data_IF_430186774610
#
_entry.id   IF_430186774610
#
_cell.length_a   1.000
_cell.length_b   1.000
_cell.length_c   1.000
_cell.angle_alpha   90.00
_cell.angle_beta   90.00
_cell.angle_gamma   90.00
#
_symmetry.space_group_name_H-M   'P 1'
#
loop_
_entity.id
_entity.type
_entity.pdbx_description
1 polymer ?
#
# COMPACT_ATOMS: atom_id res chain seq x y z
N UNK A 1 5.36 29.56 -25.79
CA UNK A 1 4.96 28.11 -24.96
C UNK A 1 3.60 28.10 -24.88
N UNK A 2 3.21 27.14 -25.82
CA UNK A 2 1.79 26.69 -25.93
C UNK A 2 1.48 26.12 -24.51
N UNK A 3 0.24 26.66 -24.04
CA UNK A 3 -0.50 25.60 -22.61
C UNK A 3 -1.80 25.30 -23.09
N UNK A 4 -1.98 23.99 -23.09
CA UNK A 4 -3.41 23.91 -23.08
C UNK A 4 -4.09 23.09 -21.68
N UNK A 5 -4.94 24.12 -21.82
CA UNK A 5 -5.57 24.20 -20.79
C UNK A 5 -7.11 23.30 -20.48
N UNK A 6 -7.17 22.36 -20.07
CA UNK A 6 -8.10 20.92 -19.91
C UNK A 6 -9.23 21.14 -18.68
N UNK A 7 -10.23 21.43 -18.69
CA UNK A 7 -11.21 21.22 -17.79
C UNK A 7 -11.87 19.34 -17.68
N UNK A 8 -11.56 18.75 -16.42
CA UNK A 8 -12.02 17.28 -16.43
C UNK A 8 -13.45 17.92 -15.23
N UNK A 9 -14.89 17.64 -15.80
CA UNK A 9 -16.13 17.70 -14.87
C UNK A 9 -16.16 16.29 -14.77
N UNK A 10 -16.48 15.27 -14.09
CA UNK A 10 -16.68 13.80 -13.83
C UNK A 10 -15.72 13.07 -14.84
N UNK A 11 -16.37 12.68 -16.12
CA UNK A 11 -15.31 11.76 -17.28
C UNK A 11 -15.73 12.77 -18.20
N UNK A 12 -16.48 14.17 -18.14
CA UNK A 12 -16.01 15.01 -19.68
C UNK A 12 -14.97 15.57 -19.48
N UNK A 13 -14.61 15.51 -20.63
CA UNK A 13 -12.76 16.36 -20.73
C UNK A 13 -13.29 17.20 -21.83
N UNK A 14 -12.94 18.63 -21.50
CA UNK A 14 -13.01 19.69 -22.09
C UNK A 14 -11.60 20.85 -22.20
N UNK A 15 -11.66 20.61 -23.56
CA UNK A 15 -10.28 21.66 -23.90
C UNK A 15 -10.79 23.16 -24.12
N UNK A 16 -10.25 24.41 -22.95
CA UNK A 16 -10.89 25.47 -22.83
C UNK A 16 -10.18 26.39 -23.85
N UNK A 17 -9.21 26.00 -23.66
CA UNK A 17 -7.98 26.95 -24.93
C UNK A 17 -7.60 25.86 -26.19
N UNK A 18 -7.72 26.41 -27.31
CA UNK A 18 -7.13 25.78 -28.53
C UNK A 18 -5.61 26.57 -29.19
N UNK A 19 -4.74 26.25 -28.26
CA UNK A 19 -3.63 26.73 -28.71
C UNK A 19 -3.09 26.09 -29.66
N UNK A 20 -2.50 27.00 -31.14
CA UNK A 20 -1.67 25.97 -31.95
C UNK A 20 -0.41 25.36 -31.60
N UNK A 21 -0.62 23.90 -31.74
CA UNK A 21 0.94 23.38 -31.81
C UNK A 21 1.22 23.22 -32.80
N UNK A 22 2.48 23.04 -33.38
CA UNK A 22 3.02 22.82 -34.49
C UNK A 22 4.03 21.74 -34.21
N UNK A 23 3.57 20.85 -35.55
CA UNK A 23 5.02 19.78 -35.06
C UNK A 23 6.43 19.70 -35.14
N UNK A 24 6.76 19.32 -34.54
CA UNK A 24 8.34 19.09 -34.27
C UNK A 24 8.92 20.23 -33.17
N UNK A 25 7.64 20.24 -32.70
CA UNK A 25 8.30 21.34 -31.23
C UNK A 25 8.35 20.11 -30.15
N UNK A 26 9.92 20.39 -29.35
CA UNK A 26 10.10 19.87 -28.45
C UNK A 26 10.08 20.44 -26.74
N UNK A 27 9.98 19.82 -25.98
CA UNK A 27 9.92 20.29 -24.48
C UNK A 27 9.69 21.78 -24.29
N UNK A 28 8.26 22.26 -25.47
CA UNK A 28 7.99 23.12 -25.24
C UNK A 28 6.83 23.99 -24.66
N UNK A 29 5.65 22.31 -25.45
CA UNK A 29 4.31 22.99 -25.03
C UNK A 29 3.84 21.94 -23.79
N UNK A 30 2.87 22.11 -23.10
CA UNK A 30 2.40 22.20 -21.38
C UNK A 30 1.02 21.45 -21.21
N UNK A 31 0.42 21.28 -20.92
CA UNK A 31 -1.10 20.76 -20.48
C UNK A 31 -1.15 20.97 -19.29
N UNK A 32 -2.14 21.83 -18.90
CA UNK A 32 -2.81 22.12 -17.39
C UNK A 32 -3.96 21.54 -17.46
N UNK A 33 -4.54 20.58 -16.49
CA UNK A 33 -5.97 20.09 -16.13
C UNK A 33 -6.47 20.34 -14.78
N UNK A 34 -7.37 21.11 -14.80
CA UNK A 34 -8.62 21.24 -13.84
C UNK A 34 -9.33 20.13 -13.37
N UNK A 35 -9.56 19.60 -12.52
CA UNK A 35 -10.74 18.39 -11.78
C UNK A 35 -11.27 18.81 -11.10
N UNK A 36 -12.65 18.58 -11.32
CA UNK A 36 -13.92 18.40 -10.18
C UNK A 36 -13.08 17.78 -9.29
N UNK A 37 -13.79 17.91 -7.92
CA UNK A 37 -14.07 16.82 -6.94
C UNK A 37 -14.36 15.28 -6.82
N UNK A 38 -14.45 14.81 -7.95
CA UNK A 38 -14.72 13.30 -8.48
C UNK A 38 -13.75 12.37 -8.20
N UNK A 39 -12.37 13.58 -9.20
CA UNK A 39 -11.00 13.24 -8.97
C UNK A 39 -10.13 12.97 -7.98
N UNK A 40 -11.03 13.37 -6.41
CA UNK A 40 -9.79 13.28 -5.38
C UNK A 40 -9.60 12.26 -5.10
N UNK A 41 -8.06 12.06 -4.43
CA UNK A 41 -7.63 11.33 -4.13
C UNK A 41 -7.51 10.06 -5.25
N UNK A 42 -7.31 10.03 -6.49
CA UNK A 42 -7.00 9.54 -7.42
C UNK A 42 -5.03 9.88 -7.80
N UNK A 43 -4.54 9.02 -8.47
CA UNK A 43 -3.27 9.27 -8.97
C UNK A 43 -3.62 9.77 -10.07
N UNK A 44 -3.54 10.52 -10.65
CA UNK A 44 -3.67 11.19 -12.50
C UNK A 44 -3.05 11.01 -13.35
N UNK A 45 -3.24 10.10 -14.44
CA UNK A 45 -2.25 10.53 -15.84
C UNK A 45 -2.46 10.26 -17.12
N UNK A 46 -2.29 11.22 -17.67
CA UNK A 46 -2.27 11.69 -18.78
C UNK A 46 -1.93 11.14 -20.04
N UNK A 47 -2.78 10.93 -21.07
CA UNK A 47 -2.36 9.77 -22.43
C UNK A 47 -2.55 11.11 -23.47
N UNK A 48 -1.71 10.49 -24.14
CA UNK A 48 -1.20 10.97 -25.42
C UNK A 48 -1.18 10.10 -26.82
N UNK A 49 -1.61 10.20 -27.52
CA UNK A 49 -1.59 9.44 -28.95
C UNK A 49 -1.82 10.34 -30.09
N UNK A 50 -1.39 9.74 -31.19
CA UNK A 50 -2.05 10.03 -32.40
C UNK A 50 -2.79 8.15 -33.32
N UNK A 51 -1.99 7.59 -32.95
CA UNK A 51 -1.86 6.06 -33.33
C UNK A 51 -2.32 5.67 -32.20
N UNK A 52 -2.80 4.20 -32.40
CA UNK A 52 -3.25 3.28 -30.91
C UNK A 52 -1.99 2.91 -31.15
N UNK A 53 -1.01 2.26 -31.73
CA UNK A 53 0.04 1.58 -31.97
C UNK A 53 1.34 2.15 -30.37
N UNK A 54 1.27 3.70 -30.25
CA UNK A 54 2.05 4.34 -29.97
C UNK A 54 1.49 5.46 -29.33
N UNK A 55 1.18 4.76 -27.75
CA UNK A 55 0.60 5.77 -26.80
C UNK A 55 1.32 6.08 -25.73
N UNK A 56 1.59 7.37 -25.62
CA UNK A 56 2.61 8.20 -24.22
C UNK A 56 1.57 8.16 -23.30
N UNK A 57 2.50 7.86 -21.99
CA UNK A 57 1.59 7.50 -20.76
C UNK A 57 2.63 9.10 -20.04
N UNK A 58 2.07 9.87 -19.20
CA UNK A 58 2.69 10.88 -18.01
C UNK A 58 1.80 11.00 -16.90
N UNK A 59 2.44 10.60 -16.09
CA UNK A 59 1.67 11.00 -14.45
C UNK A 59 1.72 11.90 -14.62
N UNK A 60 0.90 12.97 -13.81
CA UNK A 60 0.65 14.33 -13.56
C UNK A 60 1.06 14.92 -12.54
N UNK A 61 1.94 16.01 -12.71
CA UNK A 61 2.46 16.78 -11.58
C UNK A 61 1.56 16.97 -10.21
N UNK A 62 2.63 17.08 -8.74
CA UNK A 62 1.52 17.83 -7.73
C UNK A 62 0.41 18.79 -7.90
N UNK A 63 0.76 19.82 -9.10
CA UNK A 63 0.43 20.60 -9.56
C UNK A 63 -0.94 20.28 -10.55
N UNK A 64 -1.00 19.09 -10.99
CA UNK A 64 -1.89 18.53 -11.76
C UNK A 64 -1.58 19.34 -13.86
N UNK A 65 0.02 19.36 -13.96
CA UNK A 65 0.13 19.60 -14.92
C UNK A 65 1.34 18.60 -15.55
N UNK A 66 1.26 18.55 -17.13
CA UNK A 66 2.07 17.75 -17.58
C UNK A 66 3.26 18.14 -18.76
N UNK A 67 4.25 17.78 -19.22
CA UNK A 67 4.75 18.35 -20.52
C UNK A 67 3.96 17.24 -21.61
N UNK A 68 3.95 17.73 -23.23
CA UNK A 68 3.61 16.62 -23.72
C UNK A 68 4.37 15.99 -24.67
N UNK A 69 4.85 14.97 -24.20
CA UNK A 69 5.79 13.84 -25.15
C UNK A 69 5.59 14.40 -27.27
N UNK A 70 6.76 14.83 -27.14
CA UNK A 70 6.95 14.68 -28.96
C UNK A 70 6.85 14.34 -29.80
N UNK A 71 6.69 12.38 -29.11
CA UNK A 71 6.16 11.68 -29.79
C UNK A 71 4.96 11.00 -29.93
N UNK A 72 3.93 12.28 -29.39
CA UNK A 72 2.70 12.63 -29.65
C UNK A 72 2.59 13.47 -30.95
N UNK A 73 3.50 14.51 -30.90
CA UNK A 73 3.21 15.54 -31.58
C UNK A 73 4.11 15.63 -32.74
N UNK A 74 4.76 14.28 -33.46
CA UNK A 74 5.91 14.25 -34.59
C UNK A 74 5.54 13.83 -35.89
N UNK A 75 4.09 13.79 -36.01
CA UNK A 75 3.28 13.92 -37.55
C UNK A 75 2.68 15.48 -37.57
N UNK A 76 1.81 16.07 -38.21
CA UNK A 76 0.99 17.19 -38.42
C UNK A 76 -0.04 16.34 -38.56
N UNK A 77 -1.15 15.69 -37.63
CA UNK A 77 -1.86 14.52 -37.20
C UNK A 77 -3.09 14.79 -36.24
N UNK A 78 -3.91 14.79 -36.28
CA UNK A 78 -4.76 14.45 -34.83
C UNK A 78 -4.57 14.13 -33.73
N UNK A 79 -4.17 14.46 -32.62
CA UNK A 79 -3.54 14.47 -31.71
C UNK A 79 -5.14 13.67 -30.56
N UNK A 80 -4.60 12.73 -29.97
CA UNK A 80 -5.88 12.39 -28.97
C UNK A 80 -5.10 12.59 -27.39
N UNK A 81 -6.37 13.01 -26.87
CA UNK A 81 -5.85 13.59 -25.19
C UNK A 81 -6.91 13.10 -24.39
N UNK A 82 -5.80 12.12 -23.37
CA UNK A 82 -7.53 11.34 -22.17
C UNK A 82 -6.40 11.89 -21.18
N UNK A 83 -7.26 11.09 -19.95
CA UNK A 83 -6.98 11.18 -18.27
C UNK A 83 -7.36 9.89 -17.94
N UNK A 84 -6.77 9.19 -17.12
CA UNK A 84 -7.40 8.03 -15.87
C UNK A 84 -6.85 8.47 -14.63
N UNK A 85 -7.64 7.69 -13.86
CA UNK A 85 -7.04 7.81 -12.66
C UNK A 85 -7.40 6.73 -11.57
N UNK A 86 -6.30 6.19 -11.04
CA UNK A 86 -6.35 4.85 -10.38
C UNK A 86 -6.70 5.18 -8.78
N UNK A 87 -7.20 4.54 -7.72
CA UNK A 87 -7.23 5.20 -6.06
C UNK A 87 -7.61 3.49 -5.58
N UNK A 88 -6.75 2.76 -5.39
CA UNK A 88 -6.81 1.59 -4.68
C UNK A 88 -6.86 0.54 -5.87
N UNK A 89 -8.40 -0.07 -5.97
CA UNK A 89 -9.37 -0.82 -7.03
C UNK A 89 -9.53 -0.10 -7.58
N UNK A 90 -10.09 0.81 -8.08
CA UNK A 90 -10.96 1.75 -8.80
C UNK A 90 -10.32 2.44 -9.81
N UNK A 91 -10.75 2.83 -10.68
CA UNK A 91 -9.92 3.03 -12.01
C UNK A 91 -10.79 4.03 -12.63
N UNK A 92 -10.90 5.31 -13.03
CA UNK A 92 -11.61 6.37 -13.55
C UNK A 92 -11.42 6.80 -14.51
N UNK A 93 -12.13 6.98 -15.86
CA UNK A 93 -11.38 7.53 -17.13
C UNK A 93 -12.14 8.43 -17.51
N UNK A 94 -11.43 9.27 -18.17
CA UNK A 94 -12.41 10.61 -19.07
C UNK A 94 -12.49 10.28 -20.47
N UNK A 95 -13.87 11.33 -21.08
CA UNK A 95 -13.95 11.14 -22.37
C UNK A 95 -12.57 11.25 -23.11
N UNK A 96 -12.16 11.07 -24.72
CA UNK A 96 -10.96 11.87 -25.08
C UNK A 96 -11.22 13.17 -25.55
N UNK A 97 -10.27 14.05 -25.57
CA UNK A 97 -10.34 15.20 -26.47
C UNK A 97 -9.64 15.18 -27.37
N UNK A 98 -9.46 16.59 -28.66
CA UNK A 98 -8.72 16.29 -30.01
C UNK A 98 -8.23 17.47 -29.93
N UNK A 99 -6.50 17.47 -30.60
CA UNK A 99 -6.05 18.36 -30.52
C UNK A 99 -5.52 18.30 -31.87
N UNK A 100 -4.94 19.40 -33.03
CA UNK A 100 -5.71 18.86 -34.31
C UNK A 100 -3.51 19.88 -33.99
N UNK A 101 -2.72 19.23 -34.47
CA UNK A 101 -1.37 19.57 -34.62
C UNK A 101 -1.15 19.89 -36.33
N UNK A 102 -0.35 21.26 -36.31
CA UNK A 102 0.19 21.63 -37.55
C UNK A 102 1.11 21.13 -37.78
N UNK A 103 1.63 21.39 -39.34
CA UNK A 103 2.89 21.18 -39.82
C UNK A 103 3.81 22.69 -39.57
N UNK A 104 4.54 22.26 -38.65
CA UNK A 104 5.35 23.23 -38.53
C UNK A 104 6.10 23.51 -39.47
N UNK A 105 7.15 25.02 -39.30
CA UNK A 105 8.02 25.74 -40.17
C UNK A 105 9.31 24.80 -40.64
N UNK A 106 9.79 24.09 -41.32
CA UNK A 106 10.95 23.95 -41.80
C UNK A 106 12.12 23.41 -40.54
N UNK A 107 12.27 23.52 -39.45
CA UNK A 107 13.93 24.14 -38.80
C UNK A 107 14.57 22.98 -38.97
N UNK A 108 15.57 23.25 -40.16
CA UNK A 108 16.63 22.30 -40.40
C UNK A 108 16.65 21.38 -39.83
N UNK A 109 15.87 20.27 -40.58
CA UNK A 109 16.04 18.50 -40.37
C UNK A 109 14.98 17.61 -40.82
N UNK A 110 14.19 18.01 -42.02
CA UNK A 110 13.39 16.70 -42.30
C UNK A 110 14.90 14.88 -42.64
N UNK A 111 14.72 14.99 -41.42
CA UNK A 111 15.06 13.30 -41.42
C UNK A 111 14.48 12.57 -40.63
N UNK A 112 13.80 11.74 -41.37
CA UNK A 112 13.23 10.20 -40.88
C UNK A 112 14.23 9.62 -41.10
N UNK A 113 15.25 9.21 -40.02
CA UNK A 113 15.99 7.56 -39.86
C UNK A 113 15.71 7.30 -38.78
N UNK A 114 15.71 5.84 -38.77
CA UNK A 114 15.35 4.98 -37.59
C UNK A 114 17.00 5.67 -36.99
N UNK A 115 17.36 4.96 -35.72
CA UNK A 115 18.13 5.94 -34.76
C UNK A 115 19.66 5.82 -35.64
N UNK A 116 19.93 7.14 -36.12
CA UNK A 116 21.24 7.32 -36.74
C UNK A 116 22.33 8.02 -35.81
N UNK A 117 22.98 7.54 -34.86
CA UNK A 117 24.05 7.86 -34.17
C UNK A 117 23.59 8.95 -33.23
N UNK A 118 22.86 9.91 -32.92
CA UNK A 118 22.85 10.80 -31.85
C UNK A 118 22.08 10.33 -30.72
N UNK A 119 20.92 9.62 -31.06
CA UNK A 119 20.30 8.72 -29.18
C UNK A 119 21.53 7.83 -29.01
N UNK A 120 22.17 7.09 -29.92
CA UNK A 120 23.54 6.27 -29.84
C UNK A 120 24.28 6.76 -28.83
N UNK A 121 25.02 7.80 -29.67
CA UNK A 121 25.80 8.51 -28.91
C UNK A 121 25.42 9.22 -27.56
N UNK A 122 24.13 10.10 -27.54
CA UNK A 122 23.54 10.55 -26.65
C UNK A 122 23.46 9.27 -25.12
N UNK A 123 22.65 8.04 -25.82
CA UNK A 123 22.88 6.91 -24.43
C UNK A 123 24.57 6.43 -24.52
N UNK A 124 25.18 6.34 -24.70
CA UNK A 124 27.03 6.63 -24.56
C UNK A 124 27.39 7.67 -24.02
N UNK A 125 27.18 8.92 -24.45
CA UNK A 125 27.71 9.57 -24.04
C UNK A 125 26.58 10.07 -22.12
N UNK A 126 25.47 9.26 -22.35
CA UNK A 126 24.72 9.23 -21.07
C UNK A 126 25.21 8.03 -20.09
N UNK A 127 25.75 6.83 -20.79
CA UNK A 127 26.94 5.77 -19.99
C UNK A 127 27.86 6.05 -19.35
N UNK A 128 28.51 6.88 -20.12
CA UNK A 128 29.97 7.67 -19.81
C UNK A 128 29.69 8.37 -18.49
N UNK A 129 28.34 9.37 -18.58
CA UNK A 129 28.40 10.21 -17.47
C UNK A 129 27.73 9.62 -16.48
N UNK A 130 27.17 8.35 -16.71
CA UNK A 130 26.52 7.86 -15.58
C UNK A 130 27.76 6.89 -14.75
N UNK A 131 28.62 6.34 -16.18
CA UNK A 131 30.08 5.66 -15.26
C UNK A 131 30.93 6.51 -14.48
N UNK A 132 31.35 7.95 -15.29
CA UNK A 132 31.78 9.37 -14.63
C UNK A 132 31.28 9.51 -12.93
N UNK A 133 29.92 8.98 -13.38
CA UNK A 133 29.59 10.09 -11.81
C UNK A 133 29.25 8.87 -10.87
N UNK A 134 29.40 7.42 -11.56
CA UNK A 134 29.17 6.21 -10.89
C UNK A 134 31.04 6.26 -9.90
N UNK A 135 31.98 6.50 -10.93
CA UNK A 135 33.14 6.44 -10.04
C UNK A 135 33.44 8.19 -9.40
N UNK A 136 33.11 8.85 -9.55
CA UNK A 136 32.72 10.12 -8.56
C UNK A 136 32.03 9.44 -7.46
N UNK A 137 30.95 8.91 -7.80
CA UNK A 137 30.27 8.13 -6.26
C UNK A 137 31.10 7.34 -5.47
N UNK A 138 31.89 6.20 -6.24
CA UNK A 138 33.17 5.59 -5.59
C UNK A 138 34.16 6.54 -4.92
N UNK A 139 34.48 7.28 -6.12
CA UNK A 139 35.53 7.33 -5.03
C UNK A 139 35.11 8.85 -4.30
N UNK A 140 33.77 9.64 -3.82
CA UNK A 140 33.54 10.33 -3.04
C UNK A 140 32.92 9.19 -2.10
N UNK A 141 32.02 8.00 -2.32
CA UNK A 141 31.86 7.19 -1.05
C UNK A 141 32.76 6.72 -0.55
N UNK A 142 33.96 6.27 -0.95
CA UNK A 142 35.52 5.87 -0.41
C UNK A 142 35.95 7.22 0.58
N UNK A 143 35.70 8.48 -0.11
CA UNK A 143 36.10 9.84 0.79
C UNK A 143 35.23 10.03 1.42
N UNK A 144 33.78 10.00 1.51
CA UNK A 144 33.00 9.77 2.35
C UNK A 144 32.93 8.63 3.51
N UNK A 145 33.23 7.28 2.99
CA UNK A 145 34.51 6.38 4.10
C UNK A 145 34.87 6.43 5.06
N UNK A 146 35.84 7.68 4.73
CA UNK A 146 37.46 8.04 5.81
C UNK A 146 37.00 9.11 6.22
N UNK A 147 35.96 9.98 5.69
CA UNK A 147 35.43 11.05 6.36
C UNK A 147 34.41 10.83 7.52
N UNK A 148 33.62 9.87 7.57
CA UNK A 148 32.48 9.34 8.14
C UNK A 148 33.11 8.15 9.37
N UNK A 149 34.48 7.77 9.10
CA UNK A 149 35.26 6.95 10.12
C UNK A 149 35.59 8.00 10.74
N UNK A 150 36.39 9.15 10.27
CA UNK A 150 36.98 10.26 10.93
C UNK A 150 36.20 10.90 12.14
N UNK A 151 35.39 10.82 11.26
CA UNK A 151 33.90 11.83 12.30
C UNK A 151 33.40 10.94 13.32
N UNK A 152 33.37 9.62 13.22
CA UNK A 152 32.73 8.80 13.74
C UNK A 152 33.94 8.88 15.06
N UNK A 153 35.22 8.43 14.47
CA UNK A 153 36.04 8.34 15.52
C UNK A 153 36.40 10.04 16.27
N UNK A 154 36.02 11.19 15.71
CA UNK A 154 35.96 12.13 16.44
C UNK A 154 35.06 12.23 17.02
N UNK A 155 33.35 11.55 17.14
CA UNK A 155 32.26 11.31 17.57
C UNK A 155 32.52 10.53 18.85
N UNK A 156 33.44 9.47 18.48
CA UNK A 156 34.07 8.07 20.07
C UNK A 156 34.71 9.11 20.84
N UNK A 157 35.49 10.25 20.41
CA UNK A 157 36.66 10.83 21.34
C UNK A 157 35.99 12.40 22.13
N UNK A 158 34.39 12.25 21.25
CA UNK A 158 33.46 13.30 22.12
C UNK A 158 32.41 12.69 23.29
N UNK A 159 32.16 11.76 22.41
CA UNK A 159 31.19 10.76 23.30
C UNK A 159 31.49 9.97 24.21
N UNK A 160 33.36 10.04 24.50
CA UNK A 160 33.48 9.57 25.95
C UNK A 160 33.56 10.43 27.17
N UNK A 161 33.13 11.76 26.93
CA UNK A 161 32.74 12.48 28.48
C UNK A 161 31.23 12.81 28.45
N UNK A 162 29.82 12.30 28.07
CA UNK A 162 28.59 12.57 28.55
C UNK A 162 27.97 11.47 28.46
N UNK A 163 27.90 10.10 28.12
CA UNK A 163 27.10 9.16 27.53
C UNK A 163 26.93 8.24 28.71
N UNK A 164 27.19 8.84 30.14
CA UNK A 164 27.10 7.49 31.03
C UNK A 164 25.13 7.73 31.51
N UNK A 165 24.44 9.03 31.19
CA UNK A 165 22.89 9.21 31.75
C UNK A 165 22.21 8.94 30.89
N UNK A 166 21.93 8.65 29.59
CA UNK A 166 21.03 8.14 28.30
C UNK A 166 21.55 7.15 28.78
N UNK A 167 21.84 6.41 28.20
CA UNK A 167 22.34 4.63 28.72
C UNK A 167 21.51 4.36 29.69
N UNK A 168 21.51 4.41 31.01
CA UNK A 168 20.39 4.72 32.10
C UNK A 168 18.90 4.63 31.87
N UNK A 169 19.17 5.71 31.53
CA UNK A 169 17.11 6.10 30.90
C UNK A 169 16.91 5.01 30.15
N UNK A 170 17.76 4.51 28.88
CA UNK A 170 17.24 3.59 28.10
C UNK A 170 17.22 2.56 28.55
N UNK A 171 17.78 1.96 29.06
CA UNK A 171 17.58 0.72 30.06
C UNK A 171 15.98 0.30 31.09
N UNK A 172 15.87 1.74 31.40
CA UNK A 172 14.90 1.74 32.53
C UNK A 172 13.49 1.80 31.30
N UNK A 173 13.61 2.30 30.33
CA UNK A 173 12.43 2.52 29.29
C UNK A 173 12.43 0.79 28.60
N UNK A 174 13.28 0.41 28.72
CA UNK A 174 13.57 -1.00 27.92
C UNK A 174 12.72 -2.00 28.62
N UNK A 175 13.20 -2.04 29.94
CA UNK A 175 12.53 -2.72 31.40
C UNK A 175 10.78 -2.59 31.15
N UNK A 176 10.39 -1.40 30.99
CA UNK A 176 9.48 -0.87 31.54
C UNK A 176 8.51 -1.31 30.30
N UNK A 177 9.19 -1.36 29.14
CA UNK A 177 8.17 -1.93 27.27
C UNK A 177 8.21 -3.55 27.62
N UNK A 178 9.21 -3.91 28.17
CA UNK A 178 8.60 -5.49 28.30
C UNK A 178 7.85 -5.94 29.34
N UNK A 179 7.38 -4.96 30.26
CA UNK A 179 6.18 -5.16 31.40
C UNK A 179 5.11 -5.24 30.82
N UNK A 180 4.93 -4.04 29.68
CA UNK A 180 3.90 -3.78 29.47
C UNK A 180 3.31 -4.85 28.44
N UNK A 181 4.24 -5.61 27.37
CA UNK A 181 4.02 -6.53 26.92
C UNK A 181 3.60 -7.59 27.41
N UNK A 182 4.15 -8.03 28.87
CA UNK A 182 3.89 -9.16 29.44
C UNK A 182 2.23 -8.99 30.22
N UNK A 183 1.88 -7.79 30.44
CA UNK A 183 0.61 -7.33 31.22
C UNK A 183 -0.19 -7.72 29.86
N UNK A 184 0.30 -7.06 28.73
CA UNK A 184 -0.99 -7.28 27.75
C UNK A 184 -1.09 -8.71 26.96
N UNK A 185 -0.28 -9.15 27.10
CA UNK A 185 -0.33 -11.23 27.06
C UNK A 185 -1.27 -11.62 28.29
N UNK A 186 -0.83 -11.54 29.61
CA UNK A 186 -1.54 -11.80 30.20
C UNK A 186 -2.85 -11.42 30.39
N UNK A 187 -3.47 -9.76 29.77
CA UNK A 187 -4.55 -9.14 29.39
C UNK A 187 -5.67 -10.48 28.59
N UNK A 188 -4.53 -10.16 27.39
CA UNK A 188 -5.59 -11.84 26.23
C UNK A 188 -5.68 -12.68 26.71
N UNK A 189 -4.54 -13.56 27.54
CA UNK A 189 -5.07 -15.21 27.86
C UNK A 189 -5.67 -15.16 29.16
N UNK A 190 -6.41 -14.18 29.78
CA UNK A 190 -7.27 -14.26 30.55
C UNK A 190 -8.55 -14.99 30.09
N UNK A 191 -9.13 -14.72 28.90
CA UNK A 191 -10.72 -14.91 28.63
C UNK A 191 -9.97 -15.62 26.74
N UNK A 192 -10.67 -16.65 27.26
CA UNK A 192 -10.20 -18.15 25.36
C UNK A 192 -11.89 -18.29 25.29
N UNK A 193 -11.58 -18.19 23.87
CA UNK A 193 -13.04 -18.64 23.48
C UNK A 193 -13.30 -19.77 22.21
N UNK A 194 -13.23 -21.13 22.62
CA UNK A 194 -13.49 -22.09 21.61
C UNK A 194 -14.45 -22.29 21.00
N UNK A 195 -15.00 -22.07 19.91
CA UNK A 195 -16.21 -22.02 19.10
C UNK A 195 -16.30 -23.50 18.31
N UNK A 196 -17.70 -23.61 18.17
CA UNK A 196 -18.15 -24.60 17.28
C UNK A 196 -17.76 -26.27 18.32
N UNK A 197 -17.47 -25.99 19.23
CA UNK A 197 -17.90 -27.50 19.88
C UNK A 197 -18.78 -28.23 19.81
N UNK A 198 -18.87 -29.59 19.66
CA UNK A 198 -19.89 -30.80 19.12
C UNK A 198 -19.74 -31.45 20.50
N UNK A 199 -20.92 -31.35 21.04
CA UNK A 199 -21.39 -31.91 22.68
C UNK A 199 -21.93 -33.06 22.30
N UNK A 200 -21.78 -34.29 23.10
CA UNK A 200 -22.55 -35.54 22.58
C UNK A 200 -22.91 -36.08 23.84
N UNK A 201 -23.83 -35.76 24.77
CA UNK A 201 -23.55 -36.54 26.31
C UNK A 201 -24.08 -38.47 25.98
N UNK A 202 -23.32 -38.68 26.70
CA UNK A 202 -23.53 -40.54 26.74
C UNK A 202 -23.29 -40.71 28.36
N UNK A 203 -24.45 -41.28 28.61
CA UNK A 203 -24.82 -41.71 30.00
C UNK A 203 -25.24 -40.36 30.56
N UNK A 204 -25.29 -38.75 30.55
CA UNK A 204 -25.64 -37.83 30.72
C UNK A 204 -24.29 -36.85 30.72
N UNK A 205 -23.29 -37.21 30.53
CA UNK A 205 -21.96 -36.89 30.72
C UNK A 205 -21.24 -36.39 29.39
N UNK A 206 -20.81 -35.11 28.80
CA UNK A 206 -20.05 -35.62 27.45
C UNK A 206 -18.70 -34.88 28.11
N UNK A 207 -17.69 -34.58 27.65
CA UNK A 207 -16.02 -34.63 27.75
C UNK A 207 -15.86 -34.55 26.63
N UNK A 208 -15.53 -32.65 26.64
CA UNK A 208 -14.28 -32.26 25.51
C UNK A 208 -13.04 -31.74 26.10
N UNK A 209 -12.42 -32.48 25.45
CA UNK A 209 -10.61 -32.02 25.62
C UNK A 209 -10.33 -31.00 25.24
N UNK A 210 -9.58 -30.13 26.08
CA UNK A 210 -8.68 -29.06 25.41
C UNK A 210 -7.70 -28.75 26.19
N UNK A 211 -6.17 -28.77 25.60
CA UNK A 211 -5.16 -27.95 26.03
C UNK A 211 -5.48 -26.43 27.32
N UNK A 212 -5.94 -25.96 26.31
CA UNK A 212 -6.07 -24.59 27.32
C UNK A 212 -7.28 -24.65 28.50
N UNK A 213 -7.80 -25.42 28.79
CA UNK A 213 -8.57 -25.99 29.53
C UNK A 213 -7.88 -26.03 31.40
N UNK A 214 -7.85 -25.23 32.63
CA UNK A 214 -6.96 -25.85 33.15
C UNK A 214 -8.31 -26.43 34.45
N UNK A 215 -7.94 -26.71 35.48
CA UNK A 215 -8.93 -27.20 36.72
C UNK A 215 -9.27 -25.57 37.32
N UNK A 216 -8.29 -24.65 37.31
CA UNK A 216 -8.89 -23.59 38.08
C UNK A 216 -9.70 -22.47 37.00
N UNK A 217 -9.46 -22.99 35.65
CA UNK A 217 -10.78 -22.47 34.62
C UNK A 217 -12.44 -22.34 35.07
N UNK A 218 -12.72 -20.87 34.80
CA UNK A 218 -14.47 -20.78 34.92
C UNK A 218 -15.05 -21.06 33.40
N UNK A 219 -14.92 -22.02 32.99
CA UNK A 219 -15.80 -22.45 31.74
C UNK A 219 -16.97 -21.84 31.43
N UNK A 220 -17.92 -21.09 30.76
CA UNK A 220 -19.62 -20.96 30.68
C UNK A 220 -18.90 -21.38 28.90
N UNK A 221 -20.49 -21.65 28.80
CA UNK A 221 -20.89 -23.57 27.82
C UNK A 221 -22.48 -21.95 27.11
N UNK A 222 -22.02 -21.81 25.67
CA UNK A 222 -23.37 -21.03 25.31
C UNK A 222 -23.83 -22.34 24.19
N UNK A 223 -24.52 -22.60 23.58
CA UNK A 223 -25.13 -23.20 22.79
C UNK A 223 -25.52 -22.31 21.83
N UNK A 224 -25.68 -22.94 20.18
CA UNK A 224 -26.21 -22.03 18.93
C UNK A 224 -27.65 -22.21 19.26
N UNK A 225 -28.37 -21.26 18.27
CA UNK A 225 -29.54 -21.12 18.26
C UNK A 225 -30.41 -22.73 18.39
N UNK A 226 -30.05 -23.51 17.43
CA UNK A 226 -30.77 -24.76 17.01
C UNK A 226 -30.14 -25.98 18.61
N UNK A 227 -29.00 -25.61 18.91
CA UNK A 227 -28.94 -26.46 20.03
C UNK A 227 -29.68 -26.24 21.22
N UNK A 228 -29.63 -25.04 21.89
CA UNK A 228 -30.13 -24.32 23.07
C UNK A 228 -31.36 -24.38 23.38
N UNK A 229 -32.38 -24.69 22.09
CA UNK A 229 -33.71 -25.60 22.11
C UNK A 229 -33.75 -26.78 22.90
N UNK A 230 -33.15 -27.52 22.63
CA UNK A 230 -32.41 -28.84 23.28
C UNK A 230 -31.97 -28.61 24.24
N UNK A 231 -30.85 -27.74 25.09
CA UNK A 231 -30.33 -28.05 26.09
C UNK A 231 -31.15 -27.15 26.53
N UNK A 232 -31.67 -25.75 27.12
CA UNK A 232 -32.81 -25.60 27.89
C UNK A 232 -33.29 -26.04 28.86
N UNK A 233 -34.10 -27.19 27.76
CA UNK A 233 -35.00 -27.79 28.54
C UNK A 233 -34.12 -28.85 29.17
N UNK A 234 -32.87 -28.95 29.70
CA UNK A 234 -32.13 -30.23 30.59
C UNK A 234 -30.71 -28.63 31.87
N UNK A 235 -30.70 -29.42 32.61
CA UNK A 235 -29.88 -28.51 33.05
C UNK A 235 -28.82 -29.06 33.23
N UNK A 236 -27.68 -27.91 32.60
CA UNK A 236 -26.21 -28.71 31.69
C UNK A 236 -25.22 -28.13 33.17
N UNK A 237 -24.28 -28.97 33.29
CA UNK A 237 -23.08 -27.88 34.37
C UNK A 237 -21.61 -28.76 33.85
N UNK A 238 -21.03 -27.40 33.66
CA UNK A 238 -20.07 -27.41 32.85
C UNK A 238 -19.02 -27.44 34.40
N UNK A 239 -18.14 -28.29 34.59
CA UNK A 239 -16.65 -28.38 35.97
C UNK A 239 -15.48 -28.95 35.00
N UNK A 240 -14.40 -27.99 34.77
CA UNK A 240 -13.03 -27.82 34.14
C UNK A 240 -11.94 -28.85 35.13
N UNK A 241 -11.17 -29.47 34.04
CA UNK A 241 -10.18 -29.79 34.39
C UNK A 241 -8.97 -30.28 34.05
N UNK A 242 -7.72 -30.34 34.36
CA UNK A 242 -6.45 -29.94 33.37
C UNK A 242 -7.11 -30.65 32.10
N UNK A 243 -6.98 -29.94 30.92
CA UNK A 243 -7.07 -30.46 29.86
C UNK A 243 -8.02 -30.98 29.18
N UNK A 244 -9.47 -30.60 29.74
CA UNK A 244 -10.65 -30.92 29.40
C UNK A 244 -11.66 -30.68 30.46
N UNK A 245 -13.38 -29.98 30.01
CA UNK A 245 -14.40 -29.69 30.69
C UNK A 245 -15.21 -31.01 30.48
N UNK A 246 -15.84 -31.24 31.28
CA UNK A 246 -17.09 -32.57 31.58
C UNK A 246 -18.09 -31.53 31.94
N UNK A 247 -19.19 -31.80 30.93
CA UNK A 247 -20.66 -31.38 30.50
C UNK A 247 -21.53 -32.89 31.54
N UNK A 248 -21.98 -31.88 32.75
CA UNK A 248 -23.18 -33.29 33.36
C UNK A 248 -24.46 -32.77 32.92
N UNK A 249 -25.88 -33.12 32.21
CA UNK A 249 -26.97 -33.31 31.74
C UNK A 249 -27.98 -33.80 32.90
N UNK A 250 -29.07 -33.59 33.26
CA UNK A 250 -29.99 -33.49 33.94
C UNK A 250 -30.46 -34.52 33.36
N UNK A 251 -30.74 -34.25 32.09
CA UNK A 251 -31.84 -35.19 31.46
C UNK A 251 -31.14 -35.88 30.16
N UNK A 252 -31.50 -36.89 29.87
CA UNK A 252 -30.50 -37.45 28.28
C UNK A 252 -31.21 -37.13 26.79
N UNK A 253 -29.91 -36.69 26.47
CA UNK A 253 -30.21 -35.79 25.50
C UNK A 253 -29.37 -36.94 23.90
N UNK A 254 -29.91 -37.09 23.91
CA UNK A 254 -30.06 -38.25 22.50
C UNK A 254 -29.04 -37.30 20.83
N UNK A 255 -29.27 -35.99 21.33
CA UNK A 255 -28.87 -35.15 20.07
C UNK A 255 -27.59 -34.82 19.86
N UNK A 256 -26.88 -34.79 19.08
CA UNK A 256 -25.54 -34.01 18.94
C UNK A 256 -25.89 -32.17 19.29
N UNK A 257 -25.43 -32.07 20.00
CA UNK A 257 -25.29 -30.34 20.20
C UNK A 257 -24.03 -29.27 19.42
N UNK A 258 -24.33 -28.30 19.53
CA UNK A 258 -22.94 -27.27 19.26
C UNK A 258 -23.31 -26.22 20.32
N UNK A 259 -21.84 -26.61 20.70
CA UNK A 259 -21.57 -25.10 21.46
C UNK A 259 -19.90 -24.35 21.51
N UNK A 260 -20.33 -23.28 22.16
CA UNK A 260 -18.85 -22.25 22.49
C UNK A 260 -18.48 -22.50 24.00
N UNK A 261 -17.61 -22.58 24.40
CA UNK A 261 -17.40 -22.84 25.18
C UNK A 261 -16.09 -21.63 25.67
N UNK A 262 -16.74 -20.39 26.37
CA UNK A 262 -15.60 -19.40 27.31
C UNK A 262 -14.54 -19.81 28.15
N UNK A 263 -14.13 -19.93 28.49
CA UNK A 263 -12.97 -20.03 29.21
C UNK A 263 -12.32 -18.79 29.83
N UNK A 264 -12.48 -18.35 31.33
CA UNK A 264 -11.85 -17.63 31.78
C UNK A 264 -11.07 -17.82 32.81
N UNK A 265 -9.42 -17.68 32.72
CA UNK A 265 -8.30 -17.78 33.62
C UNK A 265 -8.09 -16.77 34.96
N UNK A 266 -8.33 -17.45 36.09
CA UNK A 266 -7.98 -16.91 37.27
C UNK A 266 -6.62 -16.12 37.31
#
# INVERSE_FOLDING_TARGET
>A
MAQINILLEKQLLTIQNMEIIASGDSNFDSCEFTFDKTWDGFVKTAVFYQEKTNVQYVVLGNDDTCMIPAAAMAKAKRMYIGVFGIKGTAVITSTLGTVDIREGAISGGNISTEPADDVFLAIIAQYQRIVEMMAQYESTAEQFNIQMAEQNRILETLNAFDVVEIRQQLDIIEERMISYTDLANEIMSREIVIRDVPVKFIDKVCRVENEVITAESLCDVYFDEFSYETAAKALILPVSFDGYIELTSSIDITEELNASILIRRN
#
